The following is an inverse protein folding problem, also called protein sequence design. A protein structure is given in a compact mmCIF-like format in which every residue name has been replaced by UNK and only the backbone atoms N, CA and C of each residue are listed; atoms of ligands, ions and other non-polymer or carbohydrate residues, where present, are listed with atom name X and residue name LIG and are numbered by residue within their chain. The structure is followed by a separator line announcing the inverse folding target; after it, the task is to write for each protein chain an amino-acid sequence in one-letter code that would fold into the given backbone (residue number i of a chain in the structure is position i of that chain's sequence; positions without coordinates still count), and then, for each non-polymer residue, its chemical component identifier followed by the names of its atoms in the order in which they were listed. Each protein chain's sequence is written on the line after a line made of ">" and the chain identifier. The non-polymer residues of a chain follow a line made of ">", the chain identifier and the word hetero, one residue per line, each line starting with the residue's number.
data_IF_051093354270
#
_entry.id   IF_051093354270
#
_cell.length_a   1.000
_cell.length_b   1.000
_cell.length_c   1.000
_cell.angle_alpha   90.00
_cell.angle_beta   90.00
_cell.angle_gamma   90.00
#
_symmetry.space_group_name_H-M   'P 1'
#
loop_
_entity.id
_entity.type
_entity.pdbx_description
1 polymer ?
#
# COMPACT_ATOMS: atom_id res chain seq x y z
N UNK A 1 -13.98 5.10 -41.19
CA UNK A 1 -14.48 6.19 -40.07
C UNK A 1 -14.09 6.76 -38.95
N UNK A 2 -13.41 7.76 -39.15
CA UNK A 2 -12.64 8.60 -37.56
C UNK A 2 -13.09 9.12 -36.44
N UNK A 3 -13.17 8.13 -35.89
CA UNK A 3 -13.86 8.42 -34.26
C UNK A 3 -13.47 9.97 -33.61
N UNK A 4 -14.20 10.77 -33.91
CA UNK A 4 -13.73 12.41 -33.39
C UNK A 4 -13.64 11.40 -31.97
N UNK A 5 -12.67 11.94 -31.71
CA UNK A 5 -12.30 11.99 -29.89
C UNK A 5 -13.30 13.59 -29.26
N UNK A 6 -14.50 13.55 -28.77
CA UNK A 6 -15.23 14.26 -28.25
C UNK A 6 -14.34 15.19 -27.14
N UNK A 7 -13.45 14.30 -26.79
CA UNK A 7 -13.48 15.16 -25.04
C UNK A 7 -11.70 16.13 -25.35
N UNK A 8 -12.33 17.38 -26.42
CA UNK A 8 -11.66 18.36 -26.73
C UNK A 8 -11.88 19.31 -26.32
N UNK A 9 -11.81 20.44 -25.31
CA UNK A 9 -12.01 21.66 -25.36
C UNK A 9 -11.39 22.91 -25.94
N UNK A 10 -11.29 23.73 -27.24
CA UNK A 10 -10.82 24.59 -27.98
C UNK A 10 -9.16 23.82 -28.70
N UNK A 11 -9.43 22.54 -28.97
CA UNK A 11 -8.49 21.71 -29.17
C UNK A 11 -7.56 20.99 -28.31
N UNK A 12 -7.72 21.32 -27.22
CA UNK A 12 -7.22 21.00 -25.61
C UNK A 12 -7.37 19.48 -24.84
N UNK A 13 -6.91 18.81 -24.54
CA UNK A 13 -7.50 17.73 -23.90
C UNK A 13 -8.58 18.25 -23.18
N UNK A 14 -9.67 17.44 -22.69
CA UNK A 14 -10.92 18.03 -21.29
C UNK A 14 -10.48 16.87 -20.39
N UNK A 15 -9.62 17.55 -19.28
CA UNK A 15 -9.76 16.84 -17.96
C UNK A 15 -10.92 16.93 -17.45
N UNK A 16 -11.70 15.66 -17.13
CA UNK A 16 -12.83 15.53 -16.04
C UNK A 16 -12.91 16.26 -14.66
N UNK A 17 -13.81 16.38 -13.93
CA UNK A 17 -13.50 16.70 -12.48
C UNK A 17 -12.74 15.08 -11.94
N UNK A 18 -12.78 14.43 -11.97
CA UNK A 18 -12.32 12.91 -11.85
C UNK A 18 -10.80 12.87 -11.78
N UNK A 19 -10.79 13.23 -12.92
CA UNK A 19 -9.24 13.02 -13.50
C UNK A 19 -8.48 14.49 -12.51
N UNK A 20 -8.97 15.98 -12.64
CA UNK A 20 -8.24 16.76 -12.02
C UNK A 20 -7.95 15.99 -10.44
N UNK A 21 -9.15 15.37 -10.34
CA UNK A 21 -9.24 15.38 -8.40
C UNK A 21 -7.62 13.82 -8.87
N UNK A 22 -8.14 13.20 -9.32
CA UNK A 22 -6.92 11.78 -9.72
C UNK A 22 -5.37 12.92 -9.46
N UNK A 23 -5.28 13.88 -10.29
CA UNK A 23 -3.74 14.40 -10.35
C UNK A 23 -3.76 15.48 -9.34
N UNK A 24 -4.41 16.43 -8.60
CA UNK A 24 -4.23 16.49 -6.88
C UNK A 24 -4.24 16.01 -5.81
N UNK A 25 -4.62 14.66 -5.84
CA UNK A 25 -4.11 13.48 -4.82
C UNK A 25 -2.70 13.44 -5.16
N UNK A 26 -2.44 13.21 -6.78
CA UNK A 26 -1.04 12.42 -7.40
C UNK A 26 0.03 13.33 -6.60
N UNK A 27 -0.64 14.98 -6.68
CA UNK A 27 0.27 15.95 -6.66
C UNK A 27 0.38 16.16 -4.69
N UNK A 28 -0.14 15.24 -4.24
CA UNK A 28 -0.03 14.94 -2.53
C UNK A 28 0.71 13.46 -2.54
N UNK A 29 1.05 12.94 -3.35
CA UNK A 29 1.81 11.03 -3.14
C UNK A 29 0.97 10.59 -2.76
N UNK A 30 -0.51 10.68 -3.16
CA UNK A 30 -1.04 9.83 -3.04
C UNK A 30 -0.93 8.73 -4.37
N UNK A 31 -0.93 7.44 -3.86
CA UNK A 31 -1.14 6.66 -5.29
C UNK A 31 -2.69 6.39 -5.37
N UNK A 32 -3.36 6.71 -6.88
CA UNK A 32 -4.34 6.64 -6.70
C UNK A 32 -4.29 5.56 -8.06
N UNK A 33 -5.72 5.08 -8.61
CA UNK A 33 -6.53 4.09 -9.72
C UNK A 33 -7.53 4.48 -10.09
N UNK A 34 -7.70 4.20 -11.41
CA UNK A 34 -9.15 4.14 -11.68
C UNK A 34 -10.27 3.16 -11.50
N UNK A 35 -11.23 3.70 -11.22
CA UNK A 35 -12.49 2.56 -10.33
C UNK A 35 -13.56 2.66 -12.03
N UNK A 36 -14.43 1.79 -11.83
CA UNK A 36 -15.85 1.62 -12.62
C UNK A 36 -16.80 2.70 -12.05
N UNK A 37 -17.26 3.46 -12.38
CA UNK A 37 -17.94 4.11 -11.95
C UNK A 37 -20.01 3.87 -12.21
N UNK A 38 -19.60 2.53 -12.96
CA UNK A 38 -20.95 1.60 -12.85
C UNK A 38 -20.53 0.22 -12.44
N UNK A 39 -21.72 -0.28 -12.14
CA UNK A 39 -21.86 -1.81 -12.62
C UNK A 39 -22.06 -2.35 -13.94
N UNK A 40 -21.01 -3.28 -14.45
CA UNK A 40 -20.97 -3.95 -15.86
C UNK A 40 -21.88 -5.38 -15.76
N UNK A 41 -22.29 -5.76 -16.76
CA UNK A 41 -23.13 -6.42 -17.39
C UNK A 41 -22.74 -7.61 -18.60
N UNK A 42 -22.53 -7.96 -18.84
CA UNK A 42 -22.15 -9.03 -19.78
C UNK A 42 -23.48 -9.73 -20.46
N UNK A 43 -23.64 -9.96 -21.59
CA UNK A 43 -25.34 -11.02 -21.65
C UNK A 43 -26.74 -10.80 -20.93
N UNK A 44 -26.92 -9.70 -20.25
CA UNK A 44 -27.66 -9.26 -18.53
C UNK A 44 -27.50 -9.99 -17.62
N UNK A 45 -26.39 -10.67 -17.62
CA UNK A 45 -25.60 -10.98 -16.38
C UNK A 45 -24.17 -10.26 -15.54
N UNK A 46 -24.64 -10.00 -14.46
CA UNK A 46 -23.45 -9.58 -13.48
C UNK A 46 -21.91 -10.07 -14.02
N UNK A 47 -21.59 -8.87 -14.20
CA UNK A 47 -20.15 -9.28 -14.65
C UNK A 47 -19.20 -8.89 -13.81
N UNK A 48 -19.02 -7.16 -13.27
CA UNK A 48 -18.55 -6.51 -12.14
C UNK A 48 -19.08 -5.54 -11.80
N UNK A 49 -18.64 -5.11 -10.26
CA UNK A 49 -19.63 -4.49 -9.55
C UNK A 49 -18.69 -3.14 -9.70
N UNK A 50 -20.02 -1.66 -9.47
CA UNK A 50 -19.24 -0.48 -9.43
C UNK A 50 -18.39 -0.30 -8.72
N UNK A 51 -17.36 0.77 -8.04
CA UNK A 51 -16.30 0.65 -7.55
C UNK A 51 -14.98 -0.58 -7.66
N UNK A 52 -15.18 -1.27 -8.67
CA UNK A 52 -13.96 -2.38 -8.83
C UNK A 52 -12.97 -1.40 -9.91
N UNK A 53 -11.57 -1.87 -9.47
CA UNK A 53 -10.71 -1.38 -10.03
C UNK A 53 -10.52 -1.61 -11.62
N UNK A 54 -10.65 -1.04 -12.55
CA UNK A 54 -9.65 -0.90 -14.10
C UNK A 54 -8.82 -1.34 -14.09
N UNK A 55 -7.64 -0.56 -13.66
CA UNK A 55 -6.17 -2.06 -13.89
C UNK A 55 -6.51 -3.30 -13.57
N UNK A 56 -5.59 -3.90 -14.14
CA UNK A 56 -4.91 -5.17 -14.58
C UNK A 56 -5.17 -6.00 -13.16
N UNK A 57 -3.90 -5.20 -12.22
CA UNK A 57 -3.50 -6.00 -11.23
C UNK A 57 -4.69 -5.13 -9.90
N UNK A 58 -5.99 -4.86 -10.20
CA UNK A 58 -6.26 -3.95 -9.30
C UNK A 58 -5.52 -2.98 -8.44
N UNK A 59 -5.49 -2.48 -7.38
CA UNK A 59 -5.10 -1.28 -6.67
C UNK A 59 -3.78 -1.36 -6.22
N UNK A 60 -3.12 -2.71 -6.71
CA UNK A 60 -2.06 -2.74 -6.77
C UNK A 60 -0.75 -1.86 -8.49
N UNK A 61 -1.63 -1.48 -8.87
CA UNK A 61 -1.36 -0.64 -9.70
C UNK A 61 -1.04 0.71 -9.51
N UNK A 62 -1.93 1.39 -8.45
CA UNK A 62 -1.79 2.31 -8.03
C UNK A 62 -0.41 3.54 -8.30
N UNK A 63 -0.55 4.18 -8.91
CA UNK A 63 0.15 5.23 -8.75
C UNK A 63 0.22 6.80 -8.88
N UNK A 64 1.27 7.85 -8.48
CA UNK A 64 1.51 8.96 -8.53
C UNK A 64 1.78 9.26 -9.72
N UNK A 65 2.46 8.72 -10.96
CA UNK A 65 2.48 9.12 -12.38
C UNK A 65 1.69 9.82 -13.04
N UNK A 66 1.86 11.48 -13.11
CA UNK A 66 0.83 12.12 -14.28
C UNK A 66 0.37 11.36 -15.64
N UNK A 67 1.66 11.29 -16.33
CA UNK A 67 0.94 10.65 -17.22
C UNK A 67 0.43 9.11 -17.36
N UNK A 68 0.70 8.01 -16.53
CA UNK A 68 -0.23 7.09 -16.10
C UNK A 68 -1.47 7.88 -15.75
N UNK A 69 -1.70 8.42 -14.94
CA UNK A 69 -2.91 9.27 -14.49
C UNK A 69 -3.71 9.82 -16.10
N UNK A 70 -3.14 10.31 -16.64
CA UNK A 70 -3.84 10.82 -17.84
C UNK A 70 -4.31 10.54 -18.78
N UNK A 71 -3.07 9.25 -19.34
CA UNK A 71 -3.56 8.02 -20.19
C UNK A 71 -5.09 7.83 -19.70
N UNK A 72 -5.24 7.13 -18.20
CA UNK A 72 -5.77 6.24 -17.78
C UNK A 72 -7.71 7.16 -17.52
N UNK A 73 -7.41 8.68 -17.72
CA UNK A 73 -8.52 9.00 -17.13
C UNK A 73 -9.17 9.74 -18.75
N UNK A 74 -7.87 10.00 -19.47
CA UNK A 74 -8.54 10.38 -21.25
C UNK A 74 -9.63 9.15 -21.92
N UNK A 75 -8.86 7.55 -21.44
CA UNK A 75 -9.73 6.79 -21.75
C UNK A 75 -10.88 6.13 -21.35
N UNK A 76 -10.71 6.76 -20.06
CA UNK A 76 -12.09 6.69 -18.98
C UNK A 76 -12.49 7.73 -18.02
N UNK A 77 -12.86 8.98 -19.20
CA UNK A 77 -13.17 10.25 -18.00
C UNK A 77 -14.34 10.25 -17.06
N UNK A 78 -15.24 9.05 -16.52
CA UNK A 78 -16.25 9.42 -15.41
C UNK A 78 -15.81 8.52 -14.39
N UNK A 79 -14.37 7.35 -14.92
CA UNK A 79 -13.92 6.54 -13.99
C UNK A 79 -13.73 7.53 -12.41
N UNK A 80 -14.44 6.56 -11.58
CA UNK A 80 -13.72 6.90 -10.20
C UNK A 80 -12.66 6.77 -9.49
N UNK A 81 -12.21 7.38 -8.52
CA UNK A 81 -11.10 7.78 -8.18
C UNK A 81 -10.70 6.61 -6.86
N UNK A 82 -10.24 5.46 -7.17
CA UNK A 82 -9.91 4.65 -6.27
C UNK A 82 -8.29 4.92 -5.93
N UNK A 83 -7.79 5.06 -4.24
CA UNK A 83 -6.78 5.55 -3.58
C UNK A 83 -6.54 4.43 -2.48
N UNK A 84 -5.03 4.16 -2.50
CA UNK A 84 -4.71 3.41 -1.60
C UNK A 84 -4.14 4.16 -0.38
N UNK A 85 -5.01 3.66 0.50
CA UNK A 85 -4.59 4.88 2.27
C UNK A 85 -3.04 4.80 2.60
N UNK A 86 -2.61 3.34 2.59
CA UNK A 86 -1.66 2.81 2.75
C UNK A 86 -0.06 3.30 2.22
N UNK A 87 -0.47 4.04 0.73
CA UNK A 87 0.84 4.85 0.09
C UNK A 87 1.22 6.07 1.01
N UNK A 88 0.00 6.93 2.07
CA UNK A 88 0.63 7.72 2.70
C UNK A 88 0.52 7.78 4.30
N UNK A 89 0.55 6.24 4.81
CA UNK A 89 1.11 6.14 5.82
C UNK A 89 -0.48 6.00 6.66
N UNK A 90 -1.90 6.14 5.98
CA UNK A 90 -2.97 6.18 6.04
C UNK A 90 -3.77 5.15 6.60
N UNK A 91 -5.41 5.11 6.98
CA UNK A 91 -6.08 4.13 6.90
C UNK A 91 -7.69 4.99 6.99
N UNK A 92 -8.40 4.36 6.48
CA UNK A 92 -9.83 5.15 6.38
C UNK A 92 -10.29 4.57 7.08
N UNK A 93 -11.40 5.90 8.41
CA UNK A 93 -12.80 5.12 8.84
C UNK A 93 -13.76 5.17 7.97
N UNK A 94 -14.66 4.02 7.45
CA UNK A 94 -15.43 4.03 6.55
C UNK A 94 -16.83 3.61 6.90
N UNK A 95 -17.65 4.52 7.36
CA UNK A 95 -18.59 4.96 8.42
C UNK A 95 -20.03 4.82 7.13
N UNK A 96 -20.34 3.30 6.85
CA UNK A 96 -21.33 3.09 5.92
C UNK A 96 -22.98 3.38 6.49
N UNK A 97 -23.95 4.21 5.82
CA UNK A 97 -25.53 4.41 6.22
C UNK A 97 -26.11 3.82 5.30
N UNK A 98 -26.58 2.35 5.71
CA UNK A 98 -27.82 1.46 4.81
C UNK A 98 -28.49 1.14 5.16
N UNK A 99 -29.76 0.48 4.55
CA UNK A 99 -30.71 0.39 5.57
C UNK A 99 -30.89 -0.39 6.81
N UNK A 100 -29.54 -1.62 6.36
CA UNK A 100 -29.52 -2.67 7.22
C UNK A 100 -28.35 -2.15 8.26
N UNK A 101 -27.65 -1.00 8.40
CA UNK A 101 -26.23 -0.24 8.75
C UNK A 101 -26.11 0.82 9.07
N UNK A 102 -26.00 1.23 10.12
CA UNK A 102 -25.55 2.86 10.34
C UNK A 102 -24.00 2.73 10.96
N UNK A 103 -22.66 3.30 10.49
CA UNK A 103 -21.56 2.80 11.46
C UNK A 103 -21.59 4.39 12.04
N UNK A 104 -22.22 5.33 11.30
CA UNK A 104 -22.11 6.75 12.08
C UNK A 104 -22.73 6.63 13.71
N UNK A 105 -24.26 5.88 13.42
CA UNK A 105 -24.56 5.61 14.93
C UNK A 105 -23.98 4.64 15.43
N UNK A 106 -23.58 3.92 15.31
CA UNK A 106 -22.80 2.83 15.82
C UNK A 106 -21.82 3.57 16.49
N UNK A 107 -20.79 4.43 16.30
CA UNK A 107 -20.09 5.23 16.87
C UNK A 107 -20.34 6.49 17.63
N UNK A 108 -21.46 6.94 17.26
CA UNK A 108 -22.25 8.05 18.29
C UNK A 108 -22.74 7.55 19.60
N UNK A 109 -23.28 6.73 19.52
CA UNK A 109 -24.14 6.11 20.50
C UNK A 109 -23.09 5.09 21.30
N UNK A 110 -22.04 5.29 21.56
CA UNK A 110 -20.54 4.80 21.74
C UNK A 110 -20.17 5.70 22.54
N UNK A 111 -20.33 7.43 22.01
CA UNK A 111 -19.36 8.32 22.18
C UNK A 111 -18.24 8.25 21.86
N UNK A 112 -17.78 7.70 20.87
CA UNK A 112 -16.38 7.30 20.19
C UNK A 112 -15.62 8.70 19.23
N UNK A 113 -14.51 9.00 19.69
CA UNK A 113 -14.12 10.00 19.17
C UNK A 113 -14.08 9.00 17.58
N UNK A 114 -14.41 10.42 16.21
CA UNK A 114 -13.77 9.52 14.62
C UNK A 114 -13.59 10.64 14.44
N UNK A 115 -13.59 11.82 14.20
CA UNK A 115 -13.76 13.09 13.69
C UNK A 115 -12.51 13.07 12.88
N UNK A 116 -12.13 13.27 11.74
CA UNK A 116 -10.88 13.42 10.83
C UNK A 116 -11.06 14.71 10.64
N UNK A 117 -9.65 15.81 10.14
CA UNK A 117 -10.21 16.98 9.51
C UNK A 117 -9.81 17.03 7.96
N UNK A 118 -9.67 15.41 7.92
CA UNK A 118 -9.99 14.92 6.59
C UNK A 118 -10.71 13.76 6.68
N UNK A 119 -12.65 14.37 5.94
CA UNK A 119 -13.19 13.75 5.60
C UNK A 119 -14.38 13.65 4.37
N UNK A 120 -15.22 13.26 3.90
CA UNK A 120 -15.81 13.34 3.29
C UNK A 120 -17.28 12.30 3.12
N UNK A 121 -18.00 13.08 2.58
CA UNK A 121 -19.46 12.03 2.56
C UNK A 121 -19.57 10.71 1.42
N UNK A 122 -19.56 9.91 1.22
CA UNK A 122 -20.33 8.64 0.57
C UNK A 122 -21.48 9.12 -0.36
N UNK A 123 -21.38 8.55 -1.60
CA UNK A 123 -23.09 8.70 -1.95
C UNK A 123 -24.18 7.94 -1.61
N UNK A 124 -23.76 7.02 -0.81
CA UNK A 124 -25.03 6.52 -0.01
C UNK A 124 -24.98 6.99 1.30
N UNK A 125 -24.89 8.74 1.66
CA UNK A 125 -24.71 9.06 3.09
C UNK A 125 -23.92 8.89 3.97
N UNK A 126 -23.11 7.52 3.92
CA UNK A 126 -22.11 7.29 4.92
C UNK A 126 -21.33 8.43 4.89
N UNK A 127 -19.89 8.09 5.38
CA UNK A 127 -18.77 8.61 5.53
C UNK A 127 -16.89 8.13 6.02
N UNK A 128 -16.37 8.88 5.32
CA UNK A 128 -14.76 8.36 5.37
C UNK A 128 -14.16 9.45 5.97
N UNK A 129 -13.70 9.16 7.19
CA UNK A 129 -12.73 9.58 7.96
C UNK A 129 -11.34 8.88 7.46
N UNK A 130 -10.42 9.98 7.20
CA UNK A 130 -8.87 9.41 6.98
C UNK A 130 -8.10 9.76 8.07
N UNK A 131 -7.08 9.27 8.60
CA UNK A 131 -6.10 8.94 9.79
C UNK A 131 -4.94 8.61 9.34
N UNK A 132 -3.82 9.38 10.39
CA UNK A 132 -2.58 8.56 9.87
C UNK A 132 -2.56 7.58 10.81
N UNK A 133 -2.25 6.04 10.17
CA UNK A 133 -1.84 5.49 10.77
C UNK A 133 -0.51 4.48 11.08
N UNK A 134 0.50 5.23 11.90
CA UNK A 134 1.60 4.61 11.61
C UNK A 134 1.89 2.90 11.62
N UNK A 135 2.73 2.62 11.02
CA UNK A 135 3.57 1.49 10.77
C UNK A 135 3.44 0.35 11.80
N UNK A 136 3.84 0.93 13.11
CA UNK A 136 4.14 -0.30 14.06
C UNK A 136 2.47 -0.63 14.76
N UNK A 137 1.10 0.35 14.39
CA UNK A 137 -0.20 -0.27 15.12
C UNK A 137 -1.18 -0.23 14.15
N UNK A 138 -0.52 -0.92 12.31
CA UNK A 138 -1.56 -1.08 11.86
C UNK A 138 -2.40 -2.12 12.47
N UNK A 139 -3.74 -1.53 11.82
CA UNK A 139 -4.98 -2.62 12.06
C UNK A 139 -5.42 -3.05 10.60
N UNK A 140 -5.06 -3.00 10.36
CA UNK A 140 -5.48 -4.07 8.42
C UNK A 140 -7.31 -3.65 8.34
N UNK A 141 -7.51 -4.06 7.30
CA UNK A 141 -8.82 -3.87 6.61
C UNK A 141 -9.71 -4.69 6.76
N UNK A 142 -10.56 -4.47 7.71
CA UNK A 142 -11.17 -4.63 8.59
C UNK A 142 -13.42 -4.40 8.32
N UNK A 143 -14.10 -4.93 7.89
CA UNK A 143 -15.39 -4.96 7.86
C UNK A 143 -16.61 -5.19 9.01
N UNK A 144 -17.28 -4.40 9.38
CA UNK A 144 -18.22 -4.43 10.46
C UNK A 144 -17.16 -4.29 12.05
N UNK A 145 -16.27 -3.39 12.28
CA UNK A 145 -15.20 -3.69 12.71
C UNK A 145 -15.07 -3.59 14.79
N UNK A 146 -15.22 -4.37 15.02
CA UNK A 146 -15.36 -4.55 16.96
C UNK A 146 -16.49 -5.07 17.17
N UNK A 147 -16.93 -5.69 15.71
CA UNK A 147 -18.36 -6.32 15.70
C UNK A 147 -19.50 -5.00 15.26
N UNK A 148 -19.32 -3.88 15.04
CA UNK A 148 -20.12 -2.81 14.95
C UNK A 148 -20.58 -2.57 13.35
N UNK A 149 -21.85 -2.92 12.90
CA UNK A 149 -22.45 -3.26 11.70
C UNK A 149 -22.09 -1.64 11.24
N UNK A 150 -21.52 -1.86 10.23
CA UNK A 150 -21.47 -0.83 9.09
C UNK A 150 -19.89 0.48 9.54
N UNK A 151 -19.08 -0.22 10.59
CA UNK A 151 -17.97 0.47 10.78
C UNK A 151 -16.78 -0.22 10.13
N UNK A 152 -16.29 0.12 9.14
CA UNK A 152 -14.86 -0.46 8.27
C UNK A 152 -13.71 0.02 8.75
N UNK A 153 -12.98 -0.35 8.28
CA UNK A 153 -11.62 0.07 8.57
C UNK A 153 -10.46 -0.63 7.37
N UNK A 154 -10.20 0.62 6.42
CA UNK A 154 -9.43 0.29 5.26
C UNK A 154 -8.19 0.72 5.48
N UNK A 155 -7.22 0.33 5.63
CA UNK A 155 -5.91 0.35 5.90
C UNK A 155 -4.62 -0.47 5.12
N UNK A 156 -3.99 -0.69 5.14
CA UNK A 156 -2.85 -1.55 4.68
C UNK A 156 -3.37 -2.78 3.67
N UNK A 157 -3.25 -3.44 2.12
CA UNK A 157 -3.73 -4.26 1.89
C UNK A 157 -5.36 -3.90 1.43
N UNK A 158 -5.53 -2.83 1.47
CA UNK A 158 -7.11 -2.39 0.76
C UNK A 158 -7.06 -0.87 -0.23
N UNK A 159 -7.97 -0.68 -0.49
CA UNK A 159 -8.33 0.96 -1.24
C UNK A 159 -9.59 1.41 -0.87
N UNK A 160 -9.82 2.44 -0.79
CA UNK A 160 -11.11 3.76 -1.14
C UNK A 160 -11.50 3.95 -1.91
N UNK A 161 -12.59 4.83 -2.31
CA UNK A 161 -13.02 5.27 -3.13
C UNK A 161 -12.78 6.81 -2.74
N UNK A 162 -12.08 7.47 -3.26
CA UNK A 162 -12.47 9.94 -3.03
C UNK A 162 -13.91 9.66 -3.41
N UNK A 163 -14.29 10.54 -2.11
CA UNK A 163 -15.53 11.06 -3.03
C UNK A 163 -15.77 12.65 -2.55
N UNK A 164 -14.62 12.80 -1.94
CA UNK A 164 -14.32 14.58 -1.45
C UNK A 164 -14.26 15.74 -2.64
N UNK A 165 -13.76 16.39 -2.36
CA UNK A 165 -12.64 17.55 -2.92
C UNK A 165 -10.97 17.25 -2.33
N UNK A 166 -10.11 17.34 -3.31
CA UNK A 166 -8.71 17.28 -3.17
C UNK A 166 -9.00 18.11 -1.60
N UNK A 167 -7.85 17.23 -0.67
CA UNK A 167 -7.38 18.35 0.43
C UNK A 167 -6.07 19.40 -0.59
N UNK A 168 -5.73 20.50 0.19
CA UNK A 168 -4.94 21.43 -0.26
C UNK A 168 -3.34 21.23 0.42
N UNK A 169 -3.83 20.31 2.14
CA UNK A 169 -2.45 19.28 2.50
C UNK A 169 -2.98 18.49 3.03
N UNK A 170 -2.38 17.22 3.63
CA UNK A 170 -2.12 15.70 4.22
C UNK A 170 -1.60 16.16 5.37
N UNK A 171 -1.13 17.38 5.74
CA UNK A 171 -0.27 17.14 7.05
C UNK A 171 -0.94 17.49 8.51
N UNK A 172 -2.50 18.08 8.15
CA UNK A 172 -3.23 17.86 9.54
C UNK A 172 -4.01 16.76 9.61
N UNK A 173 -3.85 15.51 8.66
CA UNK A 173 -3.99 14.62 9.31
C UNK A 173 -4.29 14.06 10.08
N UNK A 174 -5.68 13.85 11.62
CA UNK A 174 -4.75 13.46 12.85
C UNK A 174 -4.55 11.44 13.54
N UNK A 175 -4.03 11.51 14.15
CA UNK A 175 -3.50 10.08 14.53
C UNK A 175 -4.87 9.60 14.87
N UNK A 176 -4.82 7.67 13.92
CA UNK A 176 -5.64 7.36 14.57
C UNK A 176 -5.78 6.75 15.91
N UNK A 177 -7.68 7.36 15.97
CA UNK A 177 -8.12 6.89 17.56
C UNK A 177 -8.23 5.72 18.22
N UNK A 178 -7.80 5.73 19.37
CA UNK A 178 -7.29 4.45 20.35
C UNK A 178 -7.82 3.33 20.35
N UNK A 179 -9.43 3.40 20.45
CA UNK A 179 -10.32 2.61 20.28
C UNK A 179 -10.15 1.56 18.59
N UNK A 180 -9.59 2.09 17.67
CA UNK A 180 -9.19 1.47 16.69
C UNK A 180 -8.11 0.70 17.05
N UNK A 181 -6.85 0.81 17.64
CA UNK A 181 -6.02 0.29 17.49
C UNK A 181 -6.22 -0.66 18.89
N UNK A 182 -7.28 -1.01 19.77
CA UNK A 182 -7.14 -1.71 20.91
C UNK A 182 -8.19 -2.72 20.12
N UNK A 183 -8.93 -2.69 18.97
CA UNK A 183 -9.28 -4.09 18.12
C UNK A 183 -8.69 -4.69 17.68
N UNK A 184 -7.29 -4.50 17.40
CA UNK A 184 -6.43 -5.73 16.90
C UNK A 184 -6.92 -7.22 17.16
N UNK A 185 -6.83 -8.07 15.43
CA UNK A 185 -7.85 -9.52 15.59
C UNK A 185 -6.47 -9.28 16.31
N UNK A 186 -6.37 -10.68 17.41
CA UNK A 186 -5.99 -11.72 18.24
C UNK A 186 -5.92 -12.22 16.83
N UNK A 187 -4.46 -12.53 16.20
CA UNK A 187 -4.08 -13.00 15.07
C UNK A 187 -4.67 -14.72 15.31
N UNK A 188 -5.30 -15.38 14.44
CA UNK A 188 -5.72 -16.59 14.81
C UNK A 188 -4.48 -17.09 14.50
N UNK A 189 -4.96 -17.65 16.19
CA UNK A 189 -3.28 -18.83 16.39
C UNK A 189 -3.26 -20.03 14.67
N UNK A 190 -1.97 -19.37 14.13
CA UNK A 190 -1.80 -20.21 13.02
C UNK A 190 -2.01 -21.28 12.93
N UNK A 191 -2.90 -21.86 12.25
CA UNK A 191 -3.76 -24.12 12.16
C UNK A 191 -2.39 -24.44 12.38
N UNK A 192 -1.64 -25.20 13.46
CA UNK A 192 -0.74 -26.14 13.42
C UNK A 192 -0.55 -26.91 12.30
N UNK A 193 0.28 -27.07 10.89
CA UNK A 193 -0.25 -27.73 9.62
C UNK A 193 0.12 -27.05 8.51
N UNK A 194 0.62 -25.42 8.74
CA UNK A 194 0.77 -24.84 7.21
C UNK A 194 2.78 -25.34 7.34
N UNK A 195 2.73 -26.31 6.73
CA UNK A 195 4.05 -27.19 6.27
C UNK A 195 4.41 -25.93 5.12
N UNK A 196 5.55 -24.77 5.63
CA UNK A 196 6.44 -24.54 4.48
C UNK A 196 6.68 -25.94 3.84
N UNK A 197 6.34 -25.92 2.88
CA UNK A 197 7.72 -26.81 1.64
C UNK A 197 8.95 -26.18 2.29
N UNK A 198 9.66 -27.60 3.01
CA UNK A 198 10.87 -27.05 2.89
C UNK A 198 11.50 -27.68 1.51
N UNK A 199 12.06 -26.79 0.56
CA UNK A 199 12.50 -26.86 -0.48
C UNK A 199 13.72 -27.27 -0.52
N UNK A 200 14.42 -28.03 -1.63
CA UNK A 200 15.14 -29.16 -1.26
C UNK A 200 16.63 -28.23 -0.14
N UNK A 201 17.13 -29.85 0.59
CA UNK A 201 18.63 -28.99 1.24
C UNK A 201 19.52 -29.28 0.36
N UNK A 202 19.85 -28.53 -0.23
CA UNK A 202 21.44 -28.23 -1.24
C UNK A 202 21.41 -26.99 -2.06
N UNK A 203 21.42 -25.69 -1.30
CA UNK A 203 21.72 -24.76 -1.90
C UNK A 203 22.34 -24.00 -1.09
N UNK A 204 24.16 -23.75 -1.48
CA UNK A 204 24.94 -22.68 -0.95
C UNK A 204 24.23 -21.11 -0.31
N UNK A 205 23.98 -21.27 0.55
CA UNK A 205 22.90 -20.01 1.11
C UNK A 205 23.93 -18.77 1.68
N UNK A 206 24.82 -18.99 2.03
CA UNK A 206 25.78 -18.23 2.51
C UNK A 206 25.97 -16.61 0.93
N UNK A 207 26.02 -17.58 -0.33
CA UNK A 207 26.48 -16.56 -1.07
C UNK A 207 25.29 -15.52 -1.80
N UNK A 208 23.72 -16.11 -1.29
CA UNK A 208 22.79 -15.67 -2.28
C UNK A 208 21.99 -14.08 -0.85
N UNK A 209 22.76 -14.17 0.48
CA UNK A 209 22.49 -13.19 1.22
C UNK A 209 23.49 -11.95 1.03
N UNK A 210 24.53 -12.29 0.84
CA UNK A 210 26.02 -11.61 0.81
C UNK A 210 25.64 -10.69 -0.76
N UNK A 211 24.76 -11.16 -1.51
CA UNK A 211 24.62 -10.72 -3.02
C UNK A 211 23.37 -9.98 -2.54
N UNK A 212 21.97 -10.04 -1.85
CA UNK A 212 21.60 -9.70 -1.26
C UNK A 212 22.07 -7.87 -0.94
N UNK A 213 22.50 -8.10 0.06
CA UNK A 213 23.07 -6.94 0.87
C UNK A 213 23.94 -5.74 -0.71
N UNK A 214 24.87 -6.71 -1.18
CA UNK A 214 25.89 -5.62 -2.46
C UNK A 214 24.35 -4.97 -3.46
N UNK A 215 23.55 -5.83 -3.41
CA UNK A 215 22.84 -5.29 -4.26
C UNK A 215 21.79 -4.10 -4.34
N UNK A 216 21.84 -4.19 -2.39
CA UNK A 216 21.13 -2.68 -1.92
C UNK A 216 21.67 -1.69 -1.82
N UNK A 217 23.17 -1.86 -1.95
CA UNK A 217 24.24 -1.01 -1.95
C UNK A 217 24.46 -0.01 -0.19
N UNK A 218 25.95 0.78 -0.33
CA UNK A 218 25.79 1.10 0.96
C UNK A 218 26.04 3.00 0.81
N UNK A 219 25.69 3.29 -0.64
CA UNK A 219 25.15 4.80 -0.90
C UNK A 219 24.38 5.89 0.59
N UNK A 220 25.24 7.24 -0.01
CA UNK A 220 23.98 7.61 1.02
C UNK A 220 22.76 7.36 1.20
N UNK A 221 22.36 7.09 2.38
CA UNK A 221 21.07 6.90 2.43
C UNK A 221 19.83 8.08 1.95
N UNK A 222 18.75 7.64 1.16
CA UNK A 222 17.57 8.33 0.92
C UNK A 222 16.50 8.25 1.67
N UNK A 223 15.43 9.39 1.73
CA UNK A 223 14.74 9.47 2.58
C UNK A 223 13.54 8.41 3.06
N UNK A 224 13.46 7.13 1.87
CA UNK A 224 12.99 5.60 2.23
C UNK A 224 13.50 5.06 3.01
N UNK A 225 15.25 5.18 2.78
CA UNK A 225 15.88 4.24 3.55
C UNK A 225 15.71 5.09 4.83
N UNK A 226 15.73 6.15 5.25
CA UNK A 226 16.18 6.38 7.06
C UNK A 226 14.50 6.48 7.66
N UNK A 227 13.48 6.21 6.66
CA UNK A 227 11.98 6.30 7.60
C UNK A 227 12.07 4.57 8.13
N UNK A 228 12.71 3.51 7.59
CA UNK A 228 12.81 2.36 7.70
C UNK A 228 13.90 2.39 8.79
N UNK A 229 15.12 2.82 9.06
CA UNK A 229 15.60 3.26 10.55
C UNK A 229 15.05 3.27 11.33
N UNK A 230 13.96 4.42 11.09
CA UNK A 230 13.59 4.89 12.21
C UNK A 230 12.53 4.15 12.66
N UNK A 231 11.90 3.48 11.85
CA UNK A 231 11.12 2.22 12.05
C UNK A 231 11.70 0.93 13.20
N UNK A 232 12.63 0.76 12.42
CA UNK A 232 13.62 -0.27 13.22
C UNK A 232 13.74 -0.10 14.73
N UNK A 233 14.30 1.19 14.71
CA UNK A 233 14.99 1.67 15.89
C UNK A 233 14.18 2.02 17.01
N UNK A 234 12.82 2.17 16.75
CA UNK A 234 11.54 2.19 17.26
C UNK A 234 10.62 0.87 17.89
N UNK A 235 11.54 -0.36 17.46
CA UNK A 235 10.67 -1.66 18.04
C UNK A 235 11.70 -2.15 18.80
N UNK A 236 10.99 -2.16 19.84
CA UNK A 236 11.75 -2.91 21.31
C UNK A 236 12.20 -3.77 21.43
N UNK A 237 11.17 -4.85 19.98
CA UNK A 237 11.79 -6.43 19.92
C UNK A 237 11.25 -6.46 18.79
N UNK A 238 12.30 -7.07 17.85
CA UNK A 238 12.28 -7.44 16.45
C UNK A 238 11.83 -8.46 16.31
N UNK A 239 10.52 -8.83 16.60
CA UNK A 239 10.09 -10.76 15.83
C UNK A 239 10.30 -11.46 14.32
N UNK A 240 9.89 -12.10 14.05
CA UNK A 240 10.22 -12.82 13.20
C UNK A 240 9.11 -11.87 12.25
N UNK A 241 8.17 -11.83 11.96
CA UNK A 241 6.87 -11.03 11.67
C UNK A 241 7.64 -9.83 11.23
N UNK A 242 7.97 -9.30 11.96
CA UNK A 242 8.96 -7.94 11.81
C UNK A 242 9.73 -7.79 10.83
N UNK A 243 10.99 -8.99 11.25
CA UNK A 243 11.61 -9.30 10.30
C UNK A 243 10.95 -9.62 8.84
N UNK A 244 10.47 -10.58 8.72
CA UNK A 244 9.60 -10.91 7.26
C UNK A 244 8.80 -9.39 6.48
N UNK A 245 8.71 -8.87 7.27
CA UNK A 245 8.15 -7.18 6.55
C UNK A 245 9.09 -5.82 6.42
N UNK A 246 9.73 -6.05 7.17
CA UNK A 246 10.97 -5.03 6.99
C UNK A 246 11.65 -5.18 5.96
N UNK A 247 12.31 -6.85 6.24
CA UNK A 247 13.15 -7.50 4.87
C UNK A 247 12.03 -6.96 3.04
N UNK A 248 11.16 -7.59 3.36
CA UNK A 248 9.83 -7.61 2.10
C UNK A 248 10.13 -5.87 2.12
N UNK A 249 10.13 -4.92 3.05
CA UNK A 249 9.80 -3.49 2.34
C UNK A 249 11.58 -2.53 1.71
N UNK A 250 12.22 -3.71 2.64
CA UNK A 250 13.72 -3.12 1.78
C UNK A 250 13.86 -3.33 0.94
N UNK A 251 13.62 -4.88 0.03
CA UNK A 251 13.36 -4.57 -1.17
C UNK A 251 12.76 -3.96 -1.87
N UNK A 252 11.24 -3.67 -1.76
CA UNK A 252 10.27 -3.24 -2.74
C UNK A 252 10.94 -1.42 -2.47
N UNK A 253 11.65 -1.06 -1.70
CA UNK A 253 12.02 0.29 -1.28
C UNK A 253 13.42 0.70 -2.83
N UNK A 254 14.06 -0.72 -2.78
CA UNK A 254 15.35 -1.04 -3.87
C UNK A 254 14.85 -1.09 -4.99
N UNK A 255 13.95 -2.06 -5.42
CA UNK A 255 13.05 -1.89 -7.23
C UNK A 255 12.33 -0.71 -7.10
N UNK A 256 11.77 0.42 -5.86
CA UNK A 256 11.38 1.55 -6.47
C UNK A 256 12.32 2.68 -6.34
N UNK A 257 13.87 2.01 -7.01
CA UNK A 257 15.14 2.94 -7.11
C UNK A 257 15.69 3.72 -6.33
N UNK A 258 15.28 3.07 -4.57
CA UNK A 258 15.70 3.74 -3.65
C UNK A 258 17.28 3.36 -3.16
N UNK A 259 18.04 4.11 -2.67
CA UNK A 259 19.60 4.09 -2.18
C UNK A 259 19.86 3.57 -1.18
N UNK A 260 21.25 3.31 -0.52
CA UNK A 260 21.53 3.28 0.28
C UNK A 260 20.88 2.48 1.38
N UNK A 261 20.42 1.45 1.28
CA UNK A 261 19.31 0.46 2.00
C UNK A 261 20.32 -0.40 2.79
N UNK A 262 21.54 -0.69 2.04
CA UNK A 262 22.67 -2.01 2.72
C UNK A 262 22.59 -1.66 4.63
N UNK A 263 22.70 -0.10 4.83
CA UNK A 263 23.22 -0.09 6.00
C UNK A 263 21.96 -0.41 6.99
N UNK A 264 20.18 -0.18 6.35
CA UNK A 264 19.67 -0.50 6.82
C UNK A 264 19.41 -1.62 6.98
N UNK A 265 19.57 -2.55 6.24
CA UNK A 265 19.34 -4.11 6.48
C UNK A 265 20.09 -4.59 7.17
N UNK A 266 21.43 -4.45 7.68
CA UNK A 266 22.15 -4.68 8.53
C UNK A 266 21.37 -4.29 10.09
N UNK A 267 21.27 -2.91 10.25
CA UNK A 267 20.22 -2.75 11.46
C UNK A 267 19.68 -3.81 11.71
N UNK A 268 18.64 -3.63 10.56
CA UNK A 268 17.61 -4.97 10.97
C UNK A 268 17.89 -6.21 11.49
N UNK A 269 19.40 -6.57 10.87
CA UNK A 269 19.86 -8.34 11.00
C UNK A 269 20.32 -8.09 12.40
N UNK A 270 20.90 -7.07 12.91
CA UNK A 270 21.80 -6.54 14.51
C UNK A 270 20.16 -6.66 15.33
N UNK A 271 19.32 -5.71 15.60
CA UNK A 271 17.76 -5.85 15.83
C UNK A 271 17.64 -7.01 15.81
N UNK A 272 17.49 -7.71 15.01
CA UNK A 272 16.72 -9.01 14.93
C UNK A 272 17.82 -10.05 15.99
N UNK A 273 19.09 -9.55 15.77
CA UNK A 273 19.75 -10.75 16.49
C UNK A 273 19.73 -10.49 18.13
N UNK A 274 20.09 -9.43 18.38
CA UNK A 274 19.73 -8.45 19.94
C UNK A 274 18.56 -9.31 20.33
N UNK A 275 17.48 -9.75 19.90
CA UNK A 275 16.29 -9.77 20.34
C UNK A 275 15.77 -11.34 20.25
N UNK A 276 16.34 -12.13 19.68
CA UNK A 276 15.94 -13.44 19.47
C UNK A 276 16.81 -13.89 20.63
N UNK A 277 16.45 -15.04 21.63
CA UNK A 277 16.61 -16.25 22.41
C UNK A 277 17.37 -16.85 21.56
N UNK A 278 17.37 -16.95 20.46
CA UNK A 278 17.55 -18.51 20.01
C UNK A 278 19.07 -18.58 18.85
N UNK A 279 20.15 -18.66 19.43
CA UNK A 279 21.63 -17.85 19.14
C UNK A 279 21.90 -18.71 17.89
N UNK A 280 22.07 -20.11 18.10
CA UNK A 280 21.68 -21.27 16.94
C UNK A 280 20.73 -21.49 15.69
N UNK A 281 20.09 -20.74 15.39
CA UNK A 281 19.38 -20.14 14.59
C UNK A 281 18.52 -19.12 13.65
N UNK A 282 19.18 -18.03 14.16
CA UNK A 282 18.56 -17.13 13.69
C UNK A 282 19.33 -16.40 12.07
N UNK A 283 20.34 -17.06 11.78
CA UNK A 283 20.84 -17.04 10.08
C UNK A 283 19.60 -17.49 9.52
N UNK A 284 19.48 -18.96 9.93
CA UNK A 284 18.22 -19.49 8.92
C UNK A 284 17.02 -18.56 8.63
N UNK A 285 16.58 -18.28 9.61
CA UNK A 285 15.08 -17.39 9.95
C UNK A 285 15.65 -16.04 9.01
N UNK A 286 16.33 -15.26 9.10
CA UNK A 286 17.04 -14.58 8.19
C UNK A 286 17.10 -14.52 6.52
N UNK A 287 17.84 -15.92 6.36
CA UNK A 287 17.14 -16.31 4.85
C UNK A 287 16.05 -16.42 4.73
N UNK A 288 15.43 -17.44 5.45
CA UNK A 288 13.83 -17.40 4.99
C UNK A 288 13.16 -16.15 4.77
N UNK A 289 13.56 -15.82 5.77
CA UNK A 289 12.60 -14.13 5.65
C UNK A 289 13.72 -13.67 3.93
N UNK A 290 14.13 -13.31 3.90
CA UNK A 290 14.93 -12.65 2.82
C UNK A 290 14.53 -13.30 1.55
N UNK A 291 14.61 -14.76 1.42
CA UNK A 291 13.95 -15.37 0.57
C UNK A 291 12.52 -15.52 -0.13
N UNK A 292 11.23 -15.16 1.27
CA UNK A 292 10.01 -15.08 0.76
C UNK A 292 10.14 -13.73 0.30
N UNK A 293 10.99 -13.02 1.14
CA UNK A 293 10.89 -11.28 0.13
C UNK A 293 11.71 -11.54 -0.96
N UNK A 294 12.25 -11.82 -1.41
CA UNK A 294 12.64 -12.03 -2.71
C UNK A 294 11.79 -12.53 -3.63
N UNK A 295 11.14 -13.64 -3.20
CA UNK A 295 10.42 -14.77 -4.53
C UNK A 295 11.53 -15.73 -4.99
N UNK A 296 10.85 -16.66 -5.41
CA UNK A 296 11.35 -17.93 -5.99
C UNK A 296 12.32 -17.98 -7.11
N UNK A 297 12.65 -17.01 -7.85
CA UNK A 297 13.16 -16.26 -9.24
C UNK A 297 13.69 -15.36 -9.06
N UNK A 298 13.95 -14.43 -7.78
CA UNK A 298 15.24 -13.17 -7.93
C UNK A 298 16.42 -14.04 -7.72
N UNK A 299 17.17 -13.20 -8.57
CA UNK A 299 18.81 -12.96 -9.49
C UNK A 299 18.90 -11.76 -9.37
N UNK A 300 20.71 -11.05 -8.79
CA UNK A 300 21.03 -10.07 -8.50
C UNK A 300 21.07 -9.20 -9.94
N UNK A 301 20.90 -10.21 -10.88
CA UNK A 301 21.33 -10.04 -12.56
C UNK A 301 20.11 -9.16 -13.04
N UNK A 302 18.84 -9.66 -12.44
CA UNK A 302 17.59 -8.90 -13.49
C UNK A 302 17.02 -7.79 -13.15
N UNK A 303 17.52 -7.30 -12.04
CA UNK A 303 17.14 -6.13 -10.68
C UNK A 303 17.90 -5.04 -10.85
N UNK A 304 18.51 -4.69 -11.70
CA UNK A 304 19.14 -3.28 -11.97
C UNK A 304 18.31 -2.62 -12.73
N UNK A 305 17.82 -1.58 -12.10
CA UNK A 305 17.09 -0.19 -12.93
C UNK A 305 18.20 1.02 -13.80
N UNK A 306 18.52 0.47 -15.31
CA UNK A 306 19.05 1.79 -15.56
C UNK A 306 20.26 1.16 -16.17
N UNK A 307 20.90 0.09 -16.58
CA UNK A 307 21.77 0.21 -18.05
C UNK A 307 20.84 -0.09 -19.62
N UNK A 308 20.15 1.01 -19.15
CA UNK A 308 20.27 1.41 -20.86
C UNK A 308 21.19 1.86 -21.78
N UNK A 309 21.91 1.08 -22.25
CA UNK A 309 23.03 1.69 -23.21
C UNK A 309 23.30 2.66 -23.63
N UNK A 310 23.82 2.96 -23.27
CA UNK A 310 24.78 4.63 -24.32
C UNK A 310 25.00 4.23 -25.89
N UNK A 311 23.86 3.78 -26.63
CA UNK A 311 24.86 3.30 -28.16
C UNK A 311 25.22 5.11 -28.25
N UNK A 312 26.18 5.00 -28.70
CA UNK A 312 27.65 5.91 -28.83
C UNK A 312 26.82 6.47 -29.95
N UNK A 313 26.75 7.71 -30.47
CA UNK A 313 26.62 8.24 -31.93
C UNK A 313 28.28 8.88 -32.45
N UNK A 314 28.80 7.63 -33.37
CA UNK A 314 29.69 8.41 -34.19
C UNK A 314 29.19 8.44 -35.02
N UNK A 315 29.43 9.82 -36.07
CA UNK A 315 29.32 10.19 -36.90
C UNK A 315 28.92 11.26 -37.44
#
# INVERSE_FOLDING_TARGET
>A
MTIVNQNTYLGKPYRSAQHILALALAALEVEVFHCRHVHEFRNGKFFRARKSPLTPNGFHDATTSFAQIDEWWFEHPDALVGWVPASIECAVLDLDNKSDKNGIYEVEKRELDYVSAVWYRTPSGGEHHVFREPWVRKVGPQQDYLGFPGVDVRSGGSYAIWYGNAPTSLENVPEMPEWIHQGKRKSKARRPGSTFRTLDGNRNYEGELEQWFQWLGDETPWWAALRIEEEIESLHHVGHDDLVRLTWRIHQSRLGGAVGLGPVALLLVDAFRSTTNNHDGWERELEDAIRGALGPDWSPDVSTPGSTGGDGYNG
#
